data_IF_655011091757
#
_entry.id   IF_655011091757
#
_cell.length_a   1.000
_cell.length_b   1.000
_cell.length_c   1.000
_cell.angle_alpha   90.00
_cell.angle_beta   90.00
_cell.angle_gamma   90.00
#
_symmetry.space_group_name_H-M   'P 1'
#
loop_
_entity.id
_entity.type
_entity.pdbx_description
1 polymer ?
#
# COMPACT_ATOMS: atom_id res chain seq x y z
N UNK A 1 -15.86 14.57 -10.98
CA UNK A 1 -14.98 13.23 -10.98
C UNK A 1 -13.64 13.28 -10.88
N UNK A 2 -12.72 12.74 -10.05
CA UNK A 2 -11.58 12.50 -9.97
C UNK A 2 -11.06 11.31 -10.92
N UNK A 3 -10.58 12.03 -12.43
CA UNK A 3 -10.40 11.11 -13.54
C UNK A 3 -8.51 10.83 -12.97
N UNK A 4 -8.84 9.35 -12.47
CA UNK A 4 -7.43 8.27 -12.92
C UNK A 4 -7.39 7.52 -14.16
N UNK A 5 -6.04 7.20 -14.82
CA UNK A 5 -5.87 5.82 -15.71
C UNK A 5 -5.19 4.95 -14.72
N UNK A 6 -5.14 3.70 -15.12
CA UNK A 6 -4.56 2.59 -14.29
C UNK A 6 -4.05 1.73 -15.73
N UNK A 7 -2.94 1.78 -15.81
CA UNK A 7 -1.82 1.22 -16.76
C UNK A 7 -0.86 -0.01 -16.44
N UNK A 8 -0.76 -1.15 -16.73
CA UNK A 8 0.36 -1.97 -16.79
C UNK A 8 1.69 -1.16 -16.44
N UNK A 9 2.62 -1.32 -15.41
CA UNK A 9 3.62 -0.63 -15.40
C UNK A 9 4.63 -1.56 -16.51
N UNK A 10 5.55 -0.46 -17.25
CA UNK A 10 7.01 -0.92 -18.47
C UNK A 10 7.89 0.08 -17.73
N UNK A 11 9.05 -0.52 -17.57
CA UNK A 11 10.35 0.18 -17.33
C UNK A 11 10.30 1.41 -18.51
N UNK A 12 9.97 1.10 -19.95
CA UNK A 12 10.73 1.68 -20.51
C UNK A 12 9.13 3.07 -21.13
N UNK A 13 8.54 2.98 -20.14
CA UNK A 13 7.31 4.03 -20.44
C UNK A 13 8.05 4.82 -19.55
N UNK A 14 8.20 6.46 -20.24
CA UNK A 14 8.03 8.04 -19.29
C UNK A 14 7.32 8.23 -18.72
N UNK A 15 6.73 8.43 -17.36
CA UNK A 15 5.46 8.89 -16.72
C UNK A 15 5.82 10.50 -16.38
N UNK A 16 5.35 11.72 -16.71
CA UNK A 16 5.65 12.64 -16.26
C UNK A 16 4.78 13.37 -15.90
N UNK A 17 3.07 12.36 -15.47
CA UNK A 17 2.20 12.86 -14.30
C UNK A 17 2.44 12.61 -12.59
N UNK A 18 1.68 13.08 -12.12
CA UNK A 18 1.92 12.51 -10.39
C UNK A 18 1.43 11.48 -10.62
N UNK A 19 1.79 10.19 -10.05
CA UNK A 19 1.38 8.81 -10.25
C UNK A 19 2.33 7.90 -9.21
N UNK A 20 1.58 6.71 -8.90
CA UNK A 20 2.42 5.73 -7.51
C UNK A 20 2.02 4.65 -8.12
N UNK A 21 2.56 3.43 -8.01
CA UNK A 21 2.83 2.16 -8.23
C UNK A 21 1.63 1.05 -7.08
N UNK A 22 1.02 -0.05 -8.10
CA UNK A 22 -0.04 -0.65 -7.34
C UNK A 22 0.56 -1.83 -7.26
N UNK A 23 0.89 -2.92 -6.31
CA UNK A 23 1.36 -4.52 -6.88
C UNK A 23 0.32 -4.88 -7.41
N UNK A 24 0.38 -5.94 -8.32
CA UNK A 24 -0.89 -6.85 -9.32
C UNK A 24 -0.81 -8.38 -9.21
N UNK A 25 0.29 -8.66 -8.00
CA UNK A 25 1.06 -10.17 -7.91
C UNK A 25 1.19 -10.16 -6.14
N UNK A 26 0.41 -11.86 -6.14
CA UNK A 26 1.02 -12.33 -4.43
C UNK A 26 0.07 -11.64 -3.99
N UNK A 27 -0.13 -12.61 -2.68
CA UNK A 27 -0.73 -11.86 -1.67
C UNK A 27 -1.04 -10.79 -1.10
N UNK A 28 -0.33 -9.53 -1.08
CA UNK A 28 -0.18 -8.47 -1.39
C UNK A 28 -0.53 -7.52 -2.30
N UNK A 29 -1.45 -8.15 -3.20
CA UNK A 29 -1.90 -7.76 -4.94
C UNK A 29 -3.05 -6.69 -3.90
N UNK A 30 -3.13 -5.06 -4.69
CA UNK A 30 -3.95 -3.99 -4.29
C UNK A 30 -2.69 -3.03 -3.57
N UNK A 31 -1.62 -3.50 -2.94
CA UNK A 31 -0.49 -2.74 -2.10
C UNK A 31 -0.20 -1.44 -2.91
N UNK A 32 -0.21 -0.14 -2.69
CA UNK A 32 -0.18 0.74 -3.48
C UNK A 32 1.65 1.01 -2.79
N UNK A 33 2.76 1.54 -3.60
CA UNK A 33 4.31 1.11 -3.66
C UNK A 33 4.55 2.76 -3.91
N UNK A 34 5.39 3.15 -3.54
CA UNK A 34 6.25 4.36 -4.19
C UNK A 34 7.22 4.22 -5.17
N UNK A 35 7.57 3.26 -4.63
CA UNK A 35 9.04 2.70 -6.17
C UNK A 35 8.11 1.38 -7.05
N UNK A 36 8.57 1.60 -8.38
CA UNK A 36 7.91 0.55 -9.68
C UNK A 36 8.50 -1.03 -8.93
N UNK A 37 7.64 -2.07 -9.44
CA UNK A 37 8.38 -3.42 -9.75
C UNK A 37 7.40 -4.30 -11.21
N UNK A 38 8.44 -4.98 -11.19
CA UNK A 38 8.13 -5.91 -12.59
C UNK A 38 6.21 -5.97 -12.34
N UNK A 39 5.67 -6.11 -11.27
CA UNK A 39 4.26 -6.97 -11.17
C UNK A 39 3.50 -5.43 -10.21
N UNK A 40 3.77 -4.48 -11.29
CA UNK A 40 2.88 -3.18 -10.77
C UNK A 40 2.03 -3.05 -11.91
N UNK A 41 0.87 -2.07 -11.45
CA UNK A 41 0.00 -1.25 -12.21
C UNK A 41 0.65 0.46 -12.02
N UNK A 42 0.65 1.24 -12.84
CA UNK A 42 0.79 2.65 -12.94
C UNK A 42 -0.62 3.11 -12.80
N UNK A 43 -0.77 3.55 -10.97
CA UNK A 43 -1.82 4.69 -11.60
C UNK A 43 -1.51 6.60 -11.43
N UNK A 44 -2.09 6.60 -12.26
CA UNK A 44 -1.52 8.22 -12.77
C UNK A 44 -2.63 9.10 -12.57
N UNK A 45 -2.91 10.36 -11.79
CA UNK A 45 -3.55 11.56 -11.44
C UNK A 45 -3.08 12.51 -12.26
N UNK A 46 -4.40 13.63 -12.25
CA UNK A 46 -3.86 15.39 -12.94
C UNK A 46 -3.26 15.90 -11.83
N UNK A 47 -3.28 15.56 -10.58
CA UNK A 47 -2.86 16.50 -9.92
C UNK A 47 -1.98 15.56 -8.58
N UNK A 48 -1.18 16.81 -7.63
CA UNK A 48 -0.52 15.61 -6.48
C UNK A 48 -1.73 15.03 -5.42
N UNK A 49 -2.53 16.49 -5.34
CA UNK A 49 -3.57 15.94 -4.49
C UNK A 49 -4.39 15.25 -4.25
N UNK A 50 -4.31 14.77 -5.71
CA UNK A 50 -5.51 13.12 -6.23
C UNK A 50 -4.68 11.88 -6.22
N UNK A 51 -3.22 12.72 -6.84
CA UNK A 51 -2.13 11.60 -6.10
C UNK A 51 -2.31 11.04 -5.35
N UNK A 52 -1.98 11.85 -3.93
CA UNK A 52 -2.63 11.58 -2.54
C UNK A 52 -3.89 10.89 -2.13
N UNK A 53 -4.56 11.57 -2.28
CA UNK A 53 -6.10 10.74 -2.18
C UNK A 53 -6.12 9.49 -2.63
N UNK A 54 -6.10 8.78 -3.93
CA UNK A 54 -6.09 7.93 -4.84
C UNK A 54 -5.01 6.61 -4.11
N UNK A 55 -3.77 7.39 -3.31
CA UNK A 55 -2.52 6.48 -2.77
C UNK A 55 -3.42 6.03 -1.24
N UNK A 56 -4.01 6.81 -0.29
CA UNK A 56 -4.71 6.51 0.70
C UNK A 56 -6.00 5.44 0.64
N UNK A 57 -6.98 5.86 -0.63
CA UNK A 57 -7.73 5.08 -0.76
C UNK A 57 -7.83 3.73 -0.97
N UNK A 58 -6.10 3.10 -1.86
CA UNK A 58 -5.83 1.97 -2.40
C UNK A 58 -5.04 1.36 -0.96
N UNK A 59 -4.40 2.26 0.10
CA UNK A 59 -3.86 1.70 1.16
C UNK A 59 -4.39 1.35 1.82
N UNK A 60 -5.78 1.78 2.07
CA UNK A 60 -7.19 1.92 3.24
C UNK A 60 -8.13 0.32 2.64
N UNK A 61 -8.06 0.33 1.39
CA UNK A 61 -8.41 -0.85 0.49
C UNK A 61 -7.91 -1.88 0.88
N UNK A 62 -6.72 -1.77 0.75
CA UNK A 62 -5.26 -3.17 0.99
C UNK A 62 -5.56 -3.85 2.27
N UNK A 63 -5.59 -2.23 3.12
CA UNK A 63 -4.92 -3.08 4.49
C UNK A 63 -6.41 -3.53 5.08
N UNK A 64 -8.24 -3.19 4.33
CA UNK A 64 -9.12 -4.03 4.67
C UNK A 64 -9.31 -5.23 3.61
N UNK A 65 -8.82 -5.62 3.42
CA UNK A 65 -8.31 -6.68 2.32
C UNK A 65 -9.07 -6.70 1.31
N UNK A 66 -9.90 -5.08 0.97
CA UNK A 66 -10.74 -5.54 -0.17
C UNK A 66 -10.31 -6.35 -2.01
N UNK A 67 -9.37 -6.11 -2.05
CA UNK A 67 -8.97 -6.87 -2.91
C UNK A 67 -8.75 -8.44 -3.12
N UNK A 68 -8.27 -9.18 -1.59
CA UNK A 68 -8.37 -10.19 -1.78
C UNK A 68 -10.10 -10.72 -2.61
N UNK A 69 -10.84 -10.42 -2.36
CA UNK A 69 -12.17 -10.96 -3.03
C UNK A 69 -11.80 -11.00 -4.92
N UNK A 70 -10.93 -9.86 -5.58
CA UNK A 70 -10.79 -9.92 -6.66
C UNK A 70 -9.51 -11.02 -6.84
N UNK A 71 -9.00 -11.54 -6.19
CA UNK A 71 -7.91 -12.26 -6.49
C UNK A 71 -7.84 -13.77 -7.32
N UNK A 72 -6.99 -13.93 -8.24
CA UNK A 72 -7.12 -14.99 -8.99
C UNK A 72 -5.82 -15.69 -9.28
N UNK A 73 -5.47 -17.08 -9.53
CA UNK A 73 -4.96 -18.08 -9.66
C UNK A 73 -4.52 -18.51 -8.11
N UNK A 74 -4.45 -19.94 -8.10
CA UNK A 74 -4.22 -21.05 -6.91
C UNK A 74 -3.02 -20.98 -6.31
N UNK A 75 -1.61 -20.92 -7.27
CA UNK A 75 -0.31 -21.02 -6.53
C UNK A 75 -0.17 -19.42 -6.18
N UNK A 76 -0.50 -18.62 -6.98
CA UNK A 76 0.43 -17.54 -7.25
C UNK A 76 -1.03 -16.61 -7.40
N UNK A 77 -1.55 -15.69 -6.23
CA UNK A 77 -2.79 -14.74 -6.31
C UNK A 77 -2.36 -13.96 -7.03
N UNK A 78 -3.25 -13.05 -8.25
CA UNK A 78 -2.96 -11.78 -9.12
C UNK A 78 -4.39 -11.25 -9.31
N UNK A 79 -4.30 -10.16 -9.47
CA UNK A 79 -5.49 -9.04 -9.69
C UNK A 79 -5.23 -8.46 -10.86
N UNK A 80 -5.98 -9.56 -11.97
CA UNK A 80 -6.13 -7.98 -13.18
C UNK A 80 -6.15 -6.50 -13.26
N UNK A 81 -6.08 -5.96 -14.23
CA UNK A 81 -6.20 -4.57 -14.11
C UNK A 81 -7.84 -3.87 -14.43
N UNK A 82 -8.39 -4.55 -14.63
CA UNK A 82 -10.10 -4.87 -14.88
C UNK A 82 -10.59 -4.80 -13.40
N UNK A 83 -10.25 -5.74 -12.56
CA UNK A 83 -10.97 -6.05 -11.20
C UNK A 83 -10.38 -5.10 -10.48
N UNK A 84 -8.90 -4.73 -10.67
CA UNK A 84 -8.06 -3.06 -9.87
C UNK A 84 -8.72 -1.93 -10.01
N UNK A 85 -8.87 -1.96 -11.12
CA UNK A 85 -9.72 -0.67 -11.43
C UNK A 85 -11.40 -0.65 -10.89
N UNK A 86 -11.84 -1.41 -10.52
CA UNK A 86 -13.59 -2.19 -10.47
C UNK A 86 -13.36 -1.54 -8.73
N UNK A 87 -12.41 -2.32 -7.88
CA UNK A 87 -12.14 -2.17 -6.65
C UNK A 87 -11.78 -0.90 -6.39
N UNK A 88 -10.86 0.31 -7.19
CA UNK A 88 -10.96 1.36 -6.91
C UNK A 88 -12.37 2.13 -7.26
N UNK A 89 -12.81 1.99 -8.45
CA UNK A 89 -13.83 2.84 -8.60
C UNK A 89 -15.00 2.47 -7.64
N UNK A 90 -15.12 1.43 -6.99
CA UNK A 90 -16.21 1.26 -5.96
C UNK A 90 -16.29 1.77 -4.23
N UNK A 91 -14.64 1.62 -3.74
CA UNK A 91 -13.69 2.44 -3.06
C UNK A 91 -14.01 4.10 -3.44
N UNK A 92 -13.83 4.51 -4.18
CA UNK A 92 -14.24 5.66 -4.91
C UNK A 92 -15.47 6.09 -4.61
N UNK A 93 -16.65 5.69 -5.21
CA UNK A 93 -18.00 6.05 -5.04
C UNK A 93 -18.17 5.56 -3.59
N UNK A 94 -18.15 4.59 -2.59
CA UNK A 94 -17.94 4.86 -0.98
C UNK A 94 -17.27 5.97 -0.02
N UNK A 95 -16.09 6.74 -0.67
CA UNK A 95 -15.60 7.40 -0.35
C UNK A 95 -16.10 8.76 -0.07
N UNK A 96 -17.08 8.81 -1.69
CA UNK A 96 -17.62 10.49 -1.65
C UNK A 96 -19.19 10.02 -1.21
N UNK A 97 -19.32 9.52 -0.79
CA UNK A 97 -20.82 9.33 0.09
C UNK A 97 -20.60 9.44 0.94
N UNK A 98 -19.37 9.58 2.13
CA UNK A 98 -18.94 9.80 3.32
C UNK A 98 -17.82 10.30 3.52
N UNK A 99 -17.24 11.66 2.55
CA UNK A 99 -15.80 12.22 2.58
C UNK A 99 -15.56 12.08 3.80
N UNK A 100 -16.13 12.45 4.85
CA UNK A 100 -15.61 13.23 5.89
C UNK A 100 -15.20 12.20 7.10
N UNK A 101 -15.71 10.88 7.01
CA UNK A 101 -15.87 9.44 7.56
C UNK A 101 -14.59 8.98 7.14
N UNK A 102 -14.71 9.31 5.91
CA UNK A 102 -13.25 8.55 5.28
C UNK A 102 -11.79 9.59 5.60
N UNK A 103 -11.88 10.74 5.15
CA UNK A 103 -10.54 11.57 6.16
C UNK A 103 -10.60 11.00 7.38
N UNK A 104 -11.03 11.01 8.44
CA UNK A 104 -11.33 10.67 9.58
C UNK A 104 -10.71 9.52 10.04
N UNK A 105 -10.98 8.37 9.06
CA UNK A 105 -10.36 7.21 9.01
C UNK A 105 -9.19 7.15 8.33
N UNK A 106 -8.86 7.56 7.36
CA UNK A 106 -7.27 7.77 6.90
C UNK A 106 -6.44 8.42 8.07
N UNK A 107 -6.87 9.16 8.91
CA UNK A 107 -5.88 10.21 9.58
C UNK A 107 -6.02 8.82 10.65
N UNK A 108 -6.60 8.54 10.63
CA UNK A 108 -7.17 7.36 12.26
C UNK A 108 -5.35 6.11 11.80
N UNK A 109 -5.71 5.63 10.07
CA UNK A 109 -4.58 4.62 10.16
C UNK A 109 -3.32 5.13 10.25
N UNK A 110 -3.15 6.37 9.50
CA UNK A 110 -1.86 7.06 9.50
C UNK A 110 -1.46 7.38 11.18
N UNK A 111 -1.75 7.39 11.90
CA UNK A 111 -1.39 7.38 13.48
C UNK A 111 -1.15 6.27 14.09
N UNK A 112 -1.95 5.19 13.37
CA UNK A 112 -1.56 3.25 13.71
C UNK A 112 -0.34 2.94 13.29
N UNK A 113 -0.41 3.24 11.99
CA UNK A 113 1.24 2.88 10.94
C UNK A 113 2.32 3.33 12.04
N UNK A 114 2.50 4.93 12.60
CA UNK A 114 3.37 5.37 12.74
C UNK A 114 3.84 4.65 13.95
N UNK A 115 2.71 3.90 14.61
CA UNK A 115 2.65 3.86 16.41
C UNK A 115 3.48 2.16 16.32
N UNK A 116 3.05 1.31 15.22
CA UNK A 116 3.45 -0.06 14.63
C UNK A 116 4.57 -0.17 14.12
N UNK A 117 5.21 0.90 13.64
CA UNK A 117 6.55 0.89 12.90
C UNK A 117 7.26 1.36 14.27
N UNK A 118 7.20 2.44 15.02
CA UNK A 118 7.91 2.39 16.62
C UNK A 118 8.00 1.36 17.28
N UNK A 119 6.92 0.59 17.49
CA UNK A 119 7.07 -0.71 17.90
C UNK A 119 7.78 -1.93 17.58
N UNK A 120 7.70 -1.83 15.83
CA UNK A 120 8.79 -3.02 15.83
C UNK A 120 9.87 -2.50 15.82
N UNK A 121 10.45 -0.99 15.43
CA UNK A 121 11.39 -0.97 15.89
C UNK A 121 12.03 -0.81 17.48
N UNK A 122 11.50 -0.62 18.38
CA UNK A 122 11.67 -1.44 19.79
C UNK A 122 12.02 -2.76 19.85
N UNK A 123 11.28 -3.34 19.24
CA UNK A 123 11.27 -4.95 19.57
C UNK A 123 12.64 -5.62 19.03
N UNK A 124 12.80 -4.99 17.96
CA UNK A 124 14.73 -4.97 17.15
C UNK A 124 15.57 -4.47 18.70
N UNK A 125 15.60 -3.46 18.81
CA UNK A 125 16.43 -2.94 20.01
C UNK A 125 16.44 -3.84 21.12
N UNK A 126 15.18 -4.56 21.48
CA UNK A 126 15.26 -5.31 22.49
C UNK A 126 16.10 -6.43 22.46
N UNK A 127 15.79 -7.57 21.36
CA UNK A 127 16.66 -8.16 20.88
C UNK A 127 17.93 -8.13 21.20
N UNK A 128 18.44 -6.94 20.36
CA UNK A 128 19.98 -6.32 20.05
C UNK A 128 20.71 -6.56 21.58
N UNK A 129 19.63 -5.62 22.46
CA UNK A 129 20.01 -5.67 24.10
C UNK A 129 20.21 -6.93 24.33
N UNK A 130 19.27 -7.82 24.32
CA UNK A 130 19.35 -9.36 25.02
C UNK A 130 20.47 -9.59 24.50
N UNK A 131 21.08 -9.90 23.43
CA UNK A 131 21.99 -10.49 22.60
C UNK A 131 23.32 -9.34 23.01
N UNK A 132 23.34 -8.43 23.19
CA UNK A 132 24.74 -7.63 23.60
C UNK A 132 24.98 -8.20 25.50
N UNK A 133 24.05 -8.46 26.02
CA UNK A 133 24.05 -8.41 27.80
C UNK A 133 25.17 -10.28 27.56
N UNK A 134 24.57 -10.92 26.54
CA UNK A 134 24.56 -13.06 26.99
C UNK A 134 26.16 -12.39 26.15
N UNK A 135 26.46 -11.58 25.25
CA UNK A 135 27.68 -11.56 24.21
C UNK A 135 29.13 -10.93 25.29
N UNK A 136 28.62 -9.78 26.17
CA UNK A 136 29.54 -9.73 27.22
C UNK A 136 29.72 -10.48 28.27
N UNK A 137 29.07 -11.55 28.86
CA UNK A 137 28.80 -12.66 29.57
C UNK A 137 30.04 -13.57 29.00
N UNK A 138 29.55 -13.81 27.39
CA UNK A 138 30.77 -14.78 26.93
C UNK A 138 32.45 -14.39 26.83
N UNK A 139 32.00 -13.12 26.06
CA UNK A 139 33.38 -12.45 25.93
C UNK A 139 34.26 -12.12 27.01
N UNK A 140 34.07 -12.37 28.16
CA UNK A 140 34.75 -12.47 29.22
C UNK A 140 35.01 -13.97 30.34
N UNK A 141 34.93 -14.79 29.72
CA UNK A 141 35.40 -15.74 29.75
C UNK A 141 36.64 -16.10 28.76
#
# INVERSE_FOLDING_TARGET
MAKFSLKTYSPKAQINEPHFYILCKGNNSGKPLSEPCPNCFVLTAKTEEDKQFFYSLCFGLWKAKSFEYFLKGSVIPFITIGDCKQAINTGLEQAKTDLKGFNKSVKALEILEQQEKKYKETLLLINDAKRAIFYRYIKRR
#
